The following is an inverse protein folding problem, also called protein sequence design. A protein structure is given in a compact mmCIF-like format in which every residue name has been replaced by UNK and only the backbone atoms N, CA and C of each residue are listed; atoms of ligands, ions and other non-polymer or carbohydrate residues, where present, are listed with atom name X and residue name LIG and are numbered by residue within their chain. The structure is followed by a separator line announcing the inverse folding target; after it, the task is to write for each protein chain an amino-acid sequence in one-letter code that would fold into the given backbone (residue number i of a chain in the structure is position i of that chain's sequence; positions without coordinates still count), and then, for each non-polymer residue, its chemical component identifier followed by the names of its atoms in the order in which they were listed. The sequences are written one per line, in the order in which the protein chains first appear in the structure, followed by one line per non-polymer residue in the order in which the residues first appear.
data_IF_800235092208
#
_entry.id   IF_800235092208
#
_cell.length_a   1.000
_cell.length_b   1.000
_cell.length_c   1.000
_cell.angle_alpha   90.00
_cell.angle_beta   90.00
_cell.angle_gamma   90.00
#
_symmetry.space_group_name_H-M   'P 1'
#
loop_
_entity.id
_entity.type
_entity.pdbx_description
1 polymer ?
#
# COMPACT_ATOMS: atom_id res chain seq x y z
N UNK A 1 0.37 6.04 32.84
CA UNK A 1 0.93 7.44 31.91
C UNK A 1 1.85 8.01 33.22
N UNK A 2 2.59 9.11 32.72
CA UNK A 2 3.17 9.98 33.28
C UNK A 2 2.81 10.67 34.07
N UNK A 3 2.64 11.44 35.11
CA UNK A 3 1.91 12.40 35.96
C UNK A 3 2.06 13.62 35.43
N UNK A 4 2.92 14.23 34.60
CA UNK A 4 3.52 14.95 34.29
C UNK A 4 2.57 15.57 33.23
N UNK A 5 1.88 14.99 32.27
CA UNK A 5 1.30 15.12 31.09
C UNK A 5 0.27 16.16 31.30
N UNK A 6 0.51 17.70 30.36
CA UNK A 6 -0.58 18.47 30.25
C UNK A 6 -1.86 18.36 29.37
N UNK A 7 -2.79 17.74 29.90
CA UNK A 7 -3.92 17.81 29.21
C UNK A 7 -4.49 18.52 28.76
N UNK A 8 -4.75 20.23 29.07
CA UNK A 8 -5.69 21.27 29.33
C UNK A 8 -6.34 21.70 27.81
N UNK A 9 -5.30 21.32 26.91
CA UNK A 9 -5.94 21.00 25.23
C UNK A 9 -5.84 20.25 24.56
N UNK A 10 -6.03 18.89 25.58
CA UNK A 10 -6.15 17.59 24.64
C UNK A 10 -7.70 17.63 24.16
N UNK A 11 -8.02 17.12 22.75
CA UNK A 11 -9.28 17.06 22.28
C UNK A 11 -9.16 15.53 22.04
N UNK A 12 -10.61 14.89 22.04
CA UNK A 12 -10.67 13.27 21.73
C UNK A 12 -10.86 13.57 20.48
N UNK A 13 -10.45 12.53 19.55
CA UNK A 13 -10.68 12.22 18.46
C UNK A 13 -10.50 13.03 17.33
N UNK A 14 -9.65 13.91 17.56
CA UNK A 14 -8.69 14.66 16.64
C UNK A 14 -8.89 14.63 15.09
N UNK A 15 -8.33 13.30 15.27
CA UNK A 15 -7.57 12.71 14.09
C UNK A 15 -8.59 11.73 13.14
N UNK A 16 -9.71 11.50 14.09
CA UNK A 16 -10.96 10.60 13.98
C UNK A 16 -11.45 10.68 13.15
N UNK A 17 -11.41 10.14 11.65
CA UNK A 17 -12.89 10.44 10.55
C UNK A 17 -13.33 9.00 10.76
N UNK A 18 -14.56 9.00 10.81
CA UNK A 18 -15.76 7.62 10.63
C UNK A 18 -15.80 6.73 9.25
N UNK A 19 -15.42 8.05 8.23
CA UNK A 19 -15.59 7.43 6.47
C UNK A 19 -14.24 7.59 6.04
N UNK A 20 -12.72 7.68 6.85
CA UNK A 20 -11.08 7.65 6.89
C UNK A 20 -10.89 5.98 5.72
N UNK A 21 -10.55 6.07 4.60
CA UNK A 21 -10.28 5.11 3.62
C UNK A 21 -8.52 4.99 4.36
N UNK A 22 -8.48 3.98 5.02
CA UNK A 22 -7.01 3.60 5.34
C UNK A 22 -5.97 3.34 4.14
N UNK A 23 -5.05 3.74 3.66
CA UNK A 23 -4.30 3.76 2.82
C UNK A 23 -3.25 2.72 3.30
N UNK A 24 -3.31 1.42 3.60
CA UNK A 24 -2.16 0.90 4.54
C UNK A 24 -1.05 0.28 2.89
N UNK A 25 0.23 0.73 3.41
CA UNK A 25 0.86 0.10 2.20
C UNK A 25 1.68 -0.64 2.48
N UNK A 26 1.89 -1.68 1.56
CA UNK A 26 2.19 -3.20 1.81
C UNK A 26 3.59 -2.92 0.93
N UNK A 27 5.08 -2.97 1.51
CA UNK A 27 5.97 -3.19 1.54
C UNK A 27 6.72 -4.44 0.68
N UNK A 28 7.49 -4.64 -0.51
CA UNK A 28 8.18 -5.18 -1.36
C UNK A 28 9.32 -5.96 -0.15
N UNK A 29 9.73 -7.28 -0.18
CA UNK A 29 11.28 -7.45 -0.16
C UNK A 29 12.30 -6.86 -1.10
N UNK A 30 13.10 -6.54 -0.33
CA UNK A 30 14.37 -5.99 -1.02
C UNK A 30 14.81 -6.28 -2.13
N UNK A 31 14.59 -7.57 -2.42
CA UNK A 31 14.88 -8.11 -3.60
C UNK A 31 14.21 -7.88 -4.72
N UNK A 32 12.94 -8.32 -4.58
CA UNK A 32 11.65 -8.23 -4.90
C UNK A 32 11.45 -6.61 -6.10
N UNK A 33 12.20 -5.47 -5.05
CA UNK A 33 12.02 -4.22 -5.09
C UNK A 33 13.09 -4.09 -5.94
N UNK A 34 13.89 -4.41 -5.60
CA UNK A 34 15.59 -4.02 -6.34
C UNK A 34 15.17 -4.48 -8.06
N UNK A 35 14.75 -5.74 -8.33
CA UNK A 35 14.33 -6.49 -9.18
C UNK A 35 13.18 -5.28 -10.05
N UNK A 36 12.93 -4.86 -9.80
CA UNK A 36 11.38 -4.24 -10.37
C UNK A 36 11.97 -2.83 -10.66
N UNK A 37 12.59 -2.43 -9.62
CA UNK A 37 13.00 -0.51 -9.78
C UNK A 37 14.10 -0.62 -10.86
N UNK A 38 15.16 -1.80 -11.14
CA UNK A 38 15.71 -1.99 -12.91
C UNK A 38 14.64 -2.13 -13.45
N UNK A 39 13.79 -3.17 -13.78
CA UNK A 39 13.02 -3.12 -14.93
C UNK A 39 12.32 -1.93 -15.25
N UNK A 40 11.80 -1.09 -14.03
CA UNK A 40 10.99 -0.13 -14.70
C UNK A 40 12.45 1.20 -15.15
N UNK A 41 13.30 1.28 -14.57
CA UNK A 41 14.07 2.14 -15.33
C UNK A 41 14.20 2.08 -16.53
N UNK A 42 14.68 0.46 -17.04
CA UNK A 42 15.13 0.33 -18.28
C UNK A 42 14.01 0.33 -19.36
N UNK A 43 12.43 -0.15 -18.90
CA UNK A 43 11.66 0.56 -19.26
C UNK A 43 11.17 1.78 -19.59
N UNK A 44 11.42 2.91 -19.02
CA UNK A 44 11.12 3.80 -18.77
C UNK A 44 10.40 4.22 -18.21
N UNK A 45 9.63 3.86 -17.25
CA UNK A 45 8.26 3.13 -16.66
C UNK A 45 8.16 3.61 -15.28
N UNK A 46 7.12 4.12 -14.87
CA UNK A 46 6.88 3.68 -13.07
C UNK A 46 6.90 2.95 -12.53
N UNK A 47 7.40 2.45 -11.33
CA UNK A 47 7.40 1.21 -11.22
C UNK A 47 6.32 0.87 -10.66
N UNK A 48 5.40 1.52 -9.87
CA UNK A 48 4.46 1.71 -9.00
C UNK A 48 3.34 1.36 -10.23
N UNK A 49 3.09 1.54 -11.15
CA UNK A 49 2.37 1.40 -12.48
C UNK A 49 2.61 0.09 -12.91
N UNK A 50 3.72 -0.40 -13.05
CA UNK A 50 4.69 -2.07 -13.35
C UNK A 50 4.22 -2.97 -12.47
N UNK A 51 3.90 -2.94 -11.09
CA UNK A 51 3.83 -3.47 -9.82
C UNK A 51 2.16 -3.71 -10.04
N UNK A 52 1.58 -2.83 -10.62
CA UNK A 52 0.31 -2.73 -10.03
C UNK A 52 -0.46 -3.46 -11.55
N UNK A 53 0.31 -3.08 -12.59
CA UNK A 53 -0.01 -3.97 -13.96
C UNK A 53 -0.07 -5.30 -13.67
N UNK A 54 0.81 -5.68 -13.42
CA UNK A 54 1.72 -7.22 -13.23
C UNK A 54 0.40 -7.72 -12.31
N UNK A 55 0.18 -7.71 -10.80
CA UNK A 55 -0.85 -7.92 -10.10
C UNK A 55 -2.15 -7.94 -10.33
N UNK A 56 -2.83 -7.02 -11.57
CA UNK A 56 -3.98 -7.47 -12.25
C UNK A 56 -3.91 -8.12 -12.80
N UNK A 57 -3.14 -8.68 -13.88
CA UNK A 57 -3.03 -9.46 -14.52
C UNK A 57 -3.02 -11.15 -13.87
N UNK A 58 -2.43 -10.97 -12.66
CA UNK A 58 -2.24 -12.33 -11.71
C UNK A 58 -3.77 -11.66 -11.32
N UNK A 59 -4.25 -11.25 -10.80
CA UNK A 59 -5.48 -11.72 -10.05
C UNK A 59 -6.57 -11.90 -11.03
N UNK A 60 -6.46 -11.59 -12.60
CA UNK A 60 -7.13 -11.80 -13.46
C UNK A 60 -7.18 -13.60 -13.71
N UNK A 61 -5.81 -13.79 -14.18
CA UNK A 61 -5.58 -15.77 -14.63
C UNK A 61 -5.91 -16.29 -12.92
N UNK A 62 -6.27 -15.70 -11.83
CA UNK A 62 -6.38 -16.60 -10.17
C UNK A 62 -7.92 -16.40 -10.64
N UNK A 63 -8.81 -15.13 -10.82
CA UNK A 63 -10.37 -15.29 -10.97
C UNK A 63 -10.72 -16.47 -12.05
N UNK A 64 -9.66 -16.74 -13.51
CA UNK A 64 -10.13 -17.72 -14.39
C UNK A 64 -10.08 -18.86 -13.57
N UNK A 65 -8.98 -18.96 -13.24
CA UNK A 65 -8.54 -20.40 -11.97
C UNK A 65 -9.68 -20.85 -11.31
N UNK A 66 -10.27 -20.30 -10.33
CA UNK A 66 -10.87 -20.23 -9.51
C UNK A 66 -12.59 -20.35 -10.01
N UNK A 67 -12.99 -20.18 -11.09
CA UNK A 67 -14.26 -19.84 -11.35
C UNK A 67 -14.91 -18.86 -10.97
N UNK A 68 -14.52 -17.50 -10.70
CA UNK A 68 -15.28 -16.55 -9.98
C UNK A 68 -15.30 -15.57 -11.21
N UNK A 69 -15.29 -15.62 -12.43
CA UNK A 69 -15.39 -15.04 -13.97
C UNK A 69 -16.87 -14.79 -14.07
#
# INVERSE_FOLDING_TARGET
MKDEYDFSNAERGRFYRPDTQLNIPVYLDQDVESWFAEKAKMKGVNMQSLINELLRKDISLIQEVTGKG
#
